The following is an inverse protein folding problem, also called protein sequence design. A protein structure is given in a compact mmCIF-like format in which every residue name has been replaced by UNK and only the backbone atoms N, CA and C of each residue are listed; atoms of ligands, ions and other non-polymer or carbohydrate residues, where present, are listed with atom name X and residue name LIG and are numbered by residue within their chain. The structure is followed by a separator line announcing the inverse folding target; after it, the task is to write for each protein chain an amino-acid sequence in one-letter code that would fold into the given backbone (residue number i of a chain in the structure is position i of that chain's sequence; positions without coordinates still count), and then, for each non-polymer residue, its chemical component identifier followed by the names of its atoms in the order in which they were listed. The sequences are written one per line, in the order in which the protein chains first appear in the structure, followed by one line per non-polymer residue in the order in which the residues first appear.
data_IF_628304077802
#
_entry.id   IF_628304077802
#
_cell.length_a   1.000
_cell.length_b   1.000
_cell.length_c   1.000
_cell.angle_alpha   90.00
_cell.angle_beta   90.00
_cell.angle_gamma   90.00
#
_symmetry.space_group_name_H-M   'P 1'
#
loop_
_entity.id
_entity.type
_entity.pdbx_description
1 polymer ?
#
# COMPACT_ATOMS: atom_id res chain seq x y z
N UNK A 1 3.30 31.47 13.26
CA UNK A 1 3.84 31.90 12.18
C UNK A 1 2.97 33.39 11.89
N UNK A 2 3.17 34.62 11.73
CA UNK A 2 2.59 35.30 11.36
C UNK A 2 3.03 35.76 9.75
N UNK A 3 2.16 36.37 8.78
CA UNK A 3 2.93 37.02 7.60
C UNK A 3 2.32 38.53 7.32
N UNK A 4 2.85 39.07 7.62
CA UNK A 4 2.85 40.49 8.07
C UNK A 4 3.35 41.53 6.45
N UNK A 5 2.45 42.31 5.98
CA UNK A 5 3.45 43.09 5.01
C UNK A 5 4.01 41.70 3.96
N UNK A 6 3.86 40.82 3.55
CA UNK A 6 4.76 40.17 2.59
C UNK A 6 6.50 39.71 3.38
N UNK A 7 6.36 39.53 4.41
CA UNK A 7 7.59 39.23 5.56
C UNK A 7 6.90 38.05 6.00
N UNK A 8 8.17 36.98 6.44
CA UNK A 8 7.46 35.82 7.05
C UNK A 8 8.43 36.27 8.47
N UNK A 9 7.71 36.25 9.27
CA UNK A 9 8.50 36.50 10.30
C UNK A 9 8.34 35.16 11.29
N UNK A 10 9.64 34.85 11.19
CA UNK A 10 10.17 33.55 12.17
C UNK A 10 10.50 33.35 13.68
N UNK A 11 9.89 32.28 13.87
CA UNK A 11 10.05 32.17 15.20
C UNK A 11 11.57 31.87 15.97
N UNK A 12 12.19 32.36 16.62
CA UNK A 12 13.60 32.62 17.38
C UNK A 12 14.67 31.52 17.17
N UNK A 13 13.85 29.95 17.25
CA UNK A 13 14.60 28.81 17.25
C UNK A 13 14.68 28.48 15.18
N UNK A 14 14.26 28.97 14.50
CA UNK A 14 13.82 28.72 13.04
C UNK A 14 14.91 29.57 12.74
N UNK A 15 15.04 31.20 13.45
CA UNK A 15 15.98 31.52 12.41
C UNK A 15 17.31 31.16 13.15
N UNK A 16 17.78 30.63 13.60
CA UNK A 16 18.92 30.11 13.88
C UNK A 16 19.16 28.77 13.67
N UNK A 17 18.45 28.54 12.71
CA UNK A 17 18.65 27.40 12.08
C UNK A 17 19.03 27.81 10.51
N UNK A 18 20.00 28.34 9.90
CA UNK A 18 20.62 28.23 8.61
C UNK A 18 20.35 27.73 8.07
N UNK A 19 20.11 26.92 7.88
CA UNK A 19 19.45 25.54 6.58
C UNK A 19 17.80 26.26 6.17
N UNK A 20 17.09 26.27 7.21
CA UNK A 20 15.80 26.72 7.03
C UNK A 20 15.73 28.20 6.58
N UNK A 21 16.50 29.41 7.19
CA UNK A 21 16.56 30.57 7.04
C UNK A 21 17.21 30.94 5.63
N UNK A 22 18.07 30.28 5.17
CA UNK A 22 18.13 30.49 3.88
C UNK A 22 17.23 29.74 2.83
N UNK A 23 16.38 29.18 3.27
CA UNK A 23 15.10 28.45 2.46
C UNK A 23 14.23 29.95 1.91
N UNK A 24 14.11 30.12 3.83
CA UNK A 24 12.99 30.94 4.24
C UNK A 24 13.52 32.59 2.91
N UNK A 25 14.54 32.56 3.41
CA UNK A 25 14.68 33.75 2.37
C UNK A 25 14.73 33.84 0.93
N UNK A 26 14.87 32.88 0.20
CA UNK A 26 13.85 32.36 -1.12
C UNK A 26 12.60 32.53 -1.77
N UNK A 27 12.00 32.45 -0.59
CA UNK A 27 10.51 32.54 -0.82
C UNK A 27 10.20 34.04 -1.26
N UNK A 28 9.48 34.05 -2.39
CA UNK A 28 8.93 35.22 -3.06
C UNK A 28 7.57 35.17 -2.11
N UNK A 29 7.07 35.95 -1.05
CA UNK A 29 5.97 36.03 -0.49
C UNK A 29 5.03 37.06 -1.16
N UNK A 30 3.93 37.48 -1.20
CA UNK A 30 3.28 38.15 -2.15
C UNK A 30 3.28 39.54 -0.90
N UNK A 31 2.81 40.30 -1.14
CA UNK A 31 2.59 41.82 -0.50
C UNK A 31 1.72 41.94 -0.44
N UNK A 32 0.20 41.59 -1.57
CA UNK A 32 -1.10 41.84 -1.69
C UNK A 32 -1.82 40.23 -0.85
N UNK A 33 -2.48 40.58 -0.28
CA UNK A 33 -3.58 39.28 0.40
C UNK A 33 -4.09 38.61 -0.43
N UNK A 34 -3.32 37.41 -1.39
CA UNK A 34 -4.23 36.58 -2.18
C UNK A 34 -4.43 35.67 -1.37
N UNK A 35 -5.42 34.82 -1.63
CA UNK A 35 -6.22 33.72 -1.53
C UNK A 35 -5.71 32.53 -1.37
N UNK A 36 -5.78 31.90 -0.41
CA UNK A 36 -4.73 30.46 -0.35
C UNK A 36 -5.75 29.50 -1.22
N UNK A 37 -4.79 28.60 -2.13
CA UNK A 37 -5.19 27.93 -3.37
C UNK A 37 -4.59 26.08 -2.89
N UNK A 38 -5.10 24.97 -2.72
CA UNK A 38 -4.75 23.88 -2.69
C UNK A 38 -3.60 23.71 -3.86
N UNK A 39 -2.77 23.49 -3.62
CA UNK A 39 -2.00 22.82 -5.16
C UNK A 39 -1.57 21.70 -4.58
N UNK A 40 -1.73 20.47 -5.28
CA UNK A 40 -1.41 19.20 -5.76
C UNK A 40 -0.05 19.19 -6.67
N UNK A 41 1.00 19.05 -6.06
CA UNK A 41 2.43 18.88 -6.60
C UNK A 41 2.67 17.61 -7.56
N UNK A 42 1.91 16.53 -7.19
CA UNK A 42 1.91 15.81 -7.95
C UNK A 42 1.17 15.61 -9.37
N UNK A 43 0.61 16.82 -10.00
CA UNK A 43 -0.79 16.99 -10.75
C UNK A 43 0.22 17.95 -11.46
N UNK A 44 0.87 17.48 -13.06
CA UNK A 44 0.79 18.95 -14.38
C UNK A 44 0.52 20.53 -14.24
N UNK A 45 -1.08 20.18 -13.71
CA UNK A 45 -1.71 21.21 -13.52
C UNK A 45 -1.83 22.28 -12.89
N UNK A 46 -1.37 21.65 -11.58
CA UNK A 46 -1.33 21.93 -10.08
C UNK A 46 -3.19 21.51 -9.46
N UNK A 47 -4.19 20.97 -9.94
CA UNK A 47 -4.75 20.70 -9.47
C UNK A 47 -5.39 19.67 -8.79
N UNK A 48 -5.96 19.19 -8.33
CA UNK A 48 -6.39 17.96 -7.36
C UNK A 48 -7.80 17.12 -7.81
N UNK A 49 -7.32 16.48 -8.53
CA UNK A 49 -8.09 15.54 -9.81
C UNK A 49 -8.27 14.14 -8.75
N UNK A 50 -9.54 13.70 -8.90
CA UNK A 50 -9.92 12.75 -8.27
C UNK A 50 -9.27 11.43 -8.86
N UNK A 51 -8.69 11.57 -10.07
CA UNK A 51 -7.71 10.55 -11.26
C UNK A 51 -6.20 10.80 -10.14
N UNK A 52 -5.51 12.36 -10.14
CA UNK A 52 -4.29 11.58 -9.67
C UNK A 52 -4.29 11.49 -8.06
N UNK A 53 -5.00 11.95 -7.18
CA UNK A 53 -5.73 11.44 -6.06
C UNK A 53 -5.54 10.01 -6.25
N UNK A 54 -6.15 9.29 -6.97
CA UNK A 54 -6.22 7.68 -6.81
C UNK A 54 -4.82 7.05 -7.56
N UNK A 55 -4.42 7.61 -8.34
CA UNK A 55 -2.92 6.97 -9.09
C UNK A 55 -1.80 7.44 -8.40
N UNK A 56 -2.05 8.33 -7.30
CA UNK A 56 -0.70 8.55 -6.16
C UNK A 56 -1.60 7.65 -5.06
N UNK A 57 -2.18 7.68 -4.86
CA UNK A 57 -3.02 6.38 -3.53
C UNK A 57 -2.21 4.84 -3.87
N UNK A 58 -2.50 4.67 -5.39
CA UNK A 58 -2.36 3.09 -6.18
C UNK A 58 -1.69 3.57 -6.82
N UNK A 59 0.08 3.43 -6.81
CA UNK A 59 1.04 3.48 -7.94
C UNK A 59 0.34 2.30 -8.98
N UNK A 60 0.76 1.99 -10.57
CA UNK A 60 1.05 1.23 -10.87
C UNK A 60 1.32 0.08 -10.38
N UNK A 61 0.95 -1.58 -9.85
CA UNK A 61 1.81 -2.38 -9.53
C UNK A 61 2.46 -2.82 -10.63
N UNK A 62 3.77 -3.69 -10.12
CA UNK A 62 4.43 -4.09 -10.97
C UNK A 62 3.94 -5.13 -11.90
N UNK A 63 4.10 -5.57 -13.18
CA UNK A 63 3.88 -6.37 -14.38
C UNK A 63 4.22 -7.83 -13.24
N UNK A 64 2.86 -8.46 -12.94
CA UNK A 64 3.64 -10.04 -12.08
C UNK A 64 3.19 -11.11 -13.50
N UNK A 65 4.19 -11.62 -13.63
CA UNK A 65 4.36 -12.56 -15.04
C UNK A 65 3.41 -13.90 -14.70
N UNK A 66 3.71 -14.16 -13.64
CA UNK A 66 2.26 -15.51 -12.95
C UNK A 66 0.98 -14.84 -13.32
N UNK A 67 0.36 -13.45 -13.22
CA UNK A 67 -0.88 -13.09 -13.35
C UNK A 67 -1.52 -13.23 -14.34
N UNK A 68 -0.84 -13.19 -15.95
CA UNK A 68 -1.07 -13.82 -17.09
C UNK A 68 -1.57 -14.91 -17.19
N UNK A 69 -0.78 -15.90 -16.41
CA UNK A 69 -0.65 -17.42 -16.92
C UNK A 69 -2.59 -17.72 -16.34
N UNK A 70 -2.53 -17.05 -14.94
CA UNK A 70 -3.81 -17.85 -14.74
C UNK A 70 -5.07 -17.29 -14.81
N UNK A 71 -5.33 -16.62 -15.75
CA UNK A 71 -6.26 -15.41 -16.06
C UNK A 71 -6.62 -16.12 -17.91
N UNK A 72 -5.87 -17.35 -18.15
CA UNK A 72 -6.00 -17.71 -19.27
C UNK A 72 -7.75 -18.69 -19.62
N UNK A 73 -8.58 -18.62 -20.89
CA UNK A 73 -9.84 -18.97 -20.92
C UNK A 73 -9.77 -20.11 -20.63
N UNK A 74 -8.42 -21.00 -20.91
CA UNK A 74 -8.59 -22.11 -19.94
C UNK A 74 -8.79 -22.98 -18.97
N UNK A 75 -8.54 -21.78 -18.10
CA UNK A 75 -8.36 -22.12 -16.86
C UNK A 75 -9.85 -21.17 -16.28
N UNK A 76 -10.18 -21.67 -15.04
CA UNK A 76 -11.77 -21.46 -14.92
C UNK A 76 -11.80 -20.15 -13.25
N UNK A 77 -12.63 -19.41 -13.52
CA UNK A 77 -12.08 -18.22 -12.66
C UNK A 77 -11.87 -18.25 -11.04
N UNK A 78 -12.72 -19.24 -10.46
CA UNK A 78 -12.65 -19.78 -9.10
C UNK A 78 -11.50 -20.38 -8.95
N UNK A 79 -10.30 -21.03 -10.05
CA UNK A 79 -9.12 -21.50 -10.03
C UNK A 79 -8.16 -20.64 -9.54
N UNK A 80 -8.14 -19.64 -10.27
CA UNK A 80 -7.62 -18.09 -10.78
C UNK A 80 -7.93 -17.43 -9.44
N UNK A 81 -8.91 -17.25 -8.76
CA UNK A 81 -9.48 -16.83 -7.50
C UNK A 81 -8.62 -16.96 -6.31
N UNK A 82 -8.22 -18.99 -6.47
CA UNK A 82 -7.63 -19.33 -5.26
C UNK A 82 -6.50 -19.45 -5.14
N UNK A 83 -5.89 -19.37 -6.34
CA UNK A 83 -4.46 -18.91 -6.30
C UNK A 83 -3.86 -17.66 -6.56
N UNK A 84 -4.87 -16.39 -6.93
CA UNK A 84 -4.40 -15.08 -6.61
C UNK A 84 -4.00 -15.13 -4.93
N UNK A 85 -5.19 -15.71 -4.30
CA UNK A 85 -5.30 -15.59 -2.52
C UNK A 85 -4.07 -16.25 -2.20
N UNK A 86 -4.31 -17.34 -2.94
CA UNK A 86 -2.20 -17.85 -2.11
C UNK A 86 -1.25 -17.18 -2.58
N UNK A 87 -1.27 -16.95 -3.64
CA UNK A 87 -0.25 -15.72 -4.10
C UNK A 87 -0.25 -14.69 -3.63
N UNK A 88 -0.88 -13.86 -2.73
CA UNK A 88 -0.67 -12.52 -1.89
C UNK A 88 -1.33 -12.76 -0.77
N UNK A 89 -1.07 -14.59 -0.38
CA UNK A 89 -1.10 -14.97 1.02
C UNK A 89 -2.45 -14.49 2.09
N UNK A 90 -3.72 -14.64 1.25
CA UNK A 90 -5.03 -14.25 1.43
C UNK A 90 -5.79 -14.74 1.98
N UNK A 91 -5.42 -16.66 1.33
CA UNK A 91 -5.98 -17.31 1.85
C UNK A 91 -6.78 -17.62 3.29
N UNK A 92 -7.99 -17.73 3.75
CA UNK A 92 -8.40 -18.09 5.07
C UNK A 92 -8.12 -19.14 5.81
N UNK A 93 -7.05 -19.54 5.88
CA UNK A 93 -5.99 -20.35 6.53
C UNK A 93 -5.73 -19.87 7.98
N UNK A 94 -5.83 -20.44 8.98
CA UNK A 94 -6.10 -20.26 10.54
C UNK A 94 -4.66 -19.47 10.68
N UNK A 95 -3.21 -19.62 10.09
CA UNK A 95 -2.02 -18.89 10.39
C UNK A 95 -2.14 -17.37 9.45
N UNK A 96 -3.30 -17.09 8.89
CA UNK A 96 -3.86 -15.58 8.12
C UNK A 96 -5.16 -14.85 9.36
N UNK A 97 -5.50 -15.76 9.68
CA UNK A 97 -6.36 -14.84 10.52
C UNK A 97 -6.10 -15.28 12.01
N UNK A 98 -5.15 -15.69 12.31
CA UNK A 98 -3.77 -15.12 13.77
C UNK A 98 -3.27 -13.94 13.49
N UNK A 99 -2.71 -13.53 12.06
CA UNK A 99 -1.96 -12.62 11.49
C UNK A 99 -3.13 -11.46 11.66
N UNK A 100 -4.36 -11.72 11.55
CA UNK A 100 -5.64 -10.46 11.55
C UNK A 100 -5.64 -10.34 13.46
N UNK A 101 -5.50 -10.90 14.31
CA UNK A 101 -5.58 -11.36 15.42
C UNK A 101 -6.49 -11.95 15.78
N UNK A 102 -7.16 -12.26 15.02
CA UNK A 102 -8.05 -14.00 15.79
C UNK A 102 -7.10 -14.87 16.74
N UNK A 103 -7.89 -15.37 18.02
CA UNK A 103 -7.32 -16.35 18.84
C UNK A 103 -7.82 -17.78 18.76
N UNK A 104 -7.26 -18.31 17.59
CA UNK A 104 -7.75 -19.41 17.40
C UNK A 104 -6.48 -20.53 17.08
N UNK A 105 -6.67 -21.45 17.93
CA UNK A 105 -5.64 -23.34 17.90
C UNK A 105 -5.49 -23.44 16.12
N UNK A 106 -4.34 -23.53 16.16
CA UNK A 106 -4.05 -23.76 14.34
C UNK A 106 -3.47 -25.19 14.43
N UNK A 107 -4.50 -26.19 13.46
CA UNK A 107 -3.68 -27.21 13.42
C UNK A 107 -4.78 -27.94 11.77
N UNK A 108 -3.29 -28.20 10.77
CA UNK A 108 -4.23 -28.57 9.76
C UNK A 108 -5.83 -29.38 9.99
N UNK A 109 -6.80 -29.25 9.20
CA UNK A 109 -7.62 -30.02 9.48
C UNK A 109 -7.90 -31.32 8.42
N UNK A 110 -6.75 -31.35 7.62
CA UNK A 110 -6.59 -32.59 6.45
C UNK A 110 -5.62 -33.53 7.22
N UNK A 111 -4.19 -33.22 7.23
CA UNK A 111 -3.57 -34.20 8.18
C UNK A 111 -3.34 -33.73 9.74
N UNK A 112 -3.77 -32.88 10.80
CA UNK A 112 -4.15 -32.86 11.77
C UNK A 112 -2.48 -32.97 12.06
N UNK A 113 -1.81 -32.70 11.59
CA UNK A 113 -0.33 -32.75 11.92
C UNK A 113 0.83 -31.94 12.36
N UNK A 114 0.07 -30.48 11.65
CA UNK A 114 1.08 -29.69 11.71
C UNK A 114 0.23 -28.33 12.05
N UNK A 115 0.48 -26.83 11.97
CA UNK A 115 -0.33 -25.77 11.72
C UNK A 115 -0.68 -25.85 11.14
N UNK A 116 -1.75 -24.80 10.25
CA UNK A 116 -2.83 -24.72 9.49
C UNK A 116 -1.73 -23.23 8.86
N UNK A 117 -1.26 -23.33 7.35
CA UNK A 117 -0.80 -22.45 6.71
C UNK A 117 -0.99 -22.73 4.83
N UNK A 118 -1.11 -21.71 4.28
CA UNK A 118 -0.86 -22.09 2.70
C UNK A 118 -0.04 -22.89 2.11
N UNK A 119 1.25 -22.65 2.35
CA UNK A 119 2.28 -23.57 2.15
C UNK A 119 2.01 -25.50 2.65
N UNK A 120 1.65 -25.35 3.86
CA UNK A 120 0.83 -26.36 4.32
C UNK A 120 -0.26 -27.22 3.58
N UNK A 121 -1.11 -26.63 3.41
CA UNK A 121 -2.35 -26.84 2.56
C UNK A 121 -2.07 -27.66 1.23
N UNK A 122 -1.01 -26.37 0.45
CA UNK A 122 -0.67 -26.97 -0.87
C UNK A 122 0.38 -27.85 -1.22
N UNK A 123 1.43 -28.07 -0.60
CA UNK A 123 2.67 -28.72 -0.68
C UNK A 123 3.13 -29.31 0.38
N UNK A 124 3.12 -29.03 1.39
CA UNK A 124 3.56 -29.94 2.59
C UNK A 124 2.38 -31.09 3.38
N UNK A 125 1.55 -31.20 3.26
CA UNK A 125 0.40 -31.16 3.85
C UNK A 125 0.51 -33.05 3.11
N UNK A 126 0.51 -34.24 4.10
CA UNK A 126 0.48 -35.14 3.45
C UNK A 126 -1.12 -35.83 2.70
N UNK A 127 -2.15 -35.10 3.12
CA UNK A 127 -2.72 -35.22 2.08
C UNK A 127 -3.23 -34.81 0.81
N UNK A 128 -2.67 -33.40 0.90
CA UNK A 128 -2.25 -33.13 -0.47
C UNK A 128 -1.17 -33.82 -1.35
N UNK A 129 -0.37 -33.66 -0.84
CA UNK A 129 0.97 -34.24 -1.76
C UNK A 129 0.16 -35.96 -2.45
N UNK A 130 -0.67 -37.05 -1.72
CA UNK A 130 -1.55 -37.86 -2.39
C UNK A 130 -2.64 -37.34 -3.05
N UNK A 131 -2.93 -36.07 -3.39
CA UNK A 131 -3.72 -35.43 -4.21
C UNK A 131 -3.03 -35.14 -5.28
N UNK A 132 -1.64 -34.81 -5.20
CA UNK A 132 -1.12 -34.32 -6.34
C UNK A 132 -0.04 -35.45 -7.38
N UNK A 133 -0.14 -36.38 -6.51
CA UNK A 133 0.58 -37.94 -7.07
C UNK A 133 -0.68 -38.13 -8.63
#
# INVERSE_FOLDING_TARGET
MAIHNGQIELLAFVRDNITIATHVSKLTVSRFPLPDRFVWSHSSDRLLSAKDAFRFLHPPPLPLDWAATIWKSCIRPSHSFIFCQFMHNKLSTDGNLRRRGSLIVSVCSLSRSQAESSNHLFFECPCAAHLWD
#
